data_IF_893423280601
#
_entry.id   IF_893423280601
#
_cell.length_a   1.000
_cell.length_b   1.000
_cell.length_c   1.000
_cell.angle_alpha   90.00
_cell.angle_beta   90.00
_cell.angle_gamma   90.00
#
_symmetry.space_group_name_H-M   'P 1'
#
loop_
_entity.id
_entity.type
_entity.pdbx_description
1 polymer ?
#
# COMPACT_ATOMS: atom_id res chain seq x y z
N UNK A 1 14.23 -6.55 -34.75
CA UNK A 1 15.01 -7.71 -34.70
C UNK A 1 14.25 -9.15 -34.07
N UNK A 2 14.39 -10.20 -35.42
CA UNK A 2 13.68 -10.92 -35.51
C UNK A 2 14.36 -12.09 -34.13
N UNK A 3 13.86 -12.22 -33.10
CA UNK A 3 14.58 -13.61 -32.19
C UNK A 3 13.74 -14.64 -32.79
N UNK A 4 14.27 -15.71 -33.11
CA UNK A 4 13.74 -17.07 -33.06
C UNK A 4 13.12 -17.88 -31.40
N UNK A 5 12.17 -17.98 -31.32
CA UNK A 5 11.18 -18.35 -30.21
C UNK A 5 10.92 -19.95 -30.86
N UNK A 6 11.20 -20.73 -29.63
CA UNK A 6 10.80 -21.93 -29.09
C UNK A 6 9.14 -22.14 -28.71
N UNK A 7 8.60 -23.11 -29.05
CA UNK A 7 7.70 -23.49 -28.56
C UNK A 7 8.16 -24.49 -27.09
N UNK A 8 7.27 -24.51 -26.03
CA UNK A 8 7.75 -25.37 -24.49
C UNK A 8 6.68 -26.14 -23.80
N UNK A 9 5.98 -26.83 -23.91
CA UNK A 9 4.78 -27.56 -23.19
C UNK A 9 5.45 -28.50 -21.82
N UNK A 10 5.50 -28.03 -20.78
CA UNK A 10 5.62 -28.79 -19.75
C UNK A 10 4.72 -28.98 -19.10
N UNK A 11 5.13 -30.50 -18.36
CA UNK A 11 3.89 -31.10 -17.73
C UNK A 11 4.27 -31.75 -16.59
N UNK A 12 3.71 -31.59 -15.49
CA UNK A 12 4.15 -32.64 -13.88
C UNK A 12 3.25 -32.46 -13.08
N UNK A 13 3.62 -33.16 -12.16
CA UNK A 13 3.25 -32.92 -10.38
C UNK A 13 2.48 -31.64 -9.79
N UNK A 14 1.77 -31.12 -9.69
CA UNK A 14 1.51 -29.83 -9.03
C UNK A 14 2.47 -29.06 -8.34
N UNK A 15 2.82 -30.52 -7.31
CA UNK A 15 3.92 -30.17 -6.07
C UNK A 15 5.16 -29.38 -6.54
N UNK A 16 5.33 -29.76 -7.69
CA UNK A 16 6.81 -29.58 -8.23
C UNK A 16 6.73 -28.24 -9.02
N UNK A 17 5.68 -27.66 -9.25
CA UNK A 17 5.34 -26.42 -9.93
C UNK A 17 6.30 -25.31 -9.25
N UNK A 18 6.34 -24.82 -8.15
CA UNK A 18 7.49 -23.62 -7.56
C UNK A 18 8.91 -24.62 -7.80
N UNK A 19 9.56 -26.01 -7.44
CA UNK A 19 10.97 -25.99 -7.87
C UNK A 19 10.78 -25.59 -9.30
N UNK A 20 10.52 -26.04 -10.01
CA UNK A 20 10.52 -25.87 -11.56
C UNK A 20 10.39 -24.80 -12.22
N UNK A 21 9.71 -23.99 -11.45
CA UNK A 21 9.96 -22.60 -11.96
C UNK A 21 11.17 -21.58 -11.08
N UNK A 22 11.35 -22.24 -9.85
CA UNK A 22 12.55 -21.68 -8.91
C UNK A 22 14.14 -21.91 -10.05
N UNK A 23 14.06 -23.46 -9.85
CA UNK A 23 15.05 -23.61 -10.28
C UNK A 23 15.87 -23.64 -11.89
N UNK A 24 14.35 -23.77 -12.61
CA UNK A 24 14.86 -23.79 -14.70
C UNK A 24 14.15 -22.73 -15.18
N UNK A 25 12.75 -22.17 -14.74
CA UNK A 25 12.42 -20.86 -15.55
C UNK A 25 12.78 -19.71 -15.31
N UNK A 26 12.88 -19.56 -13.85
CA UNK A 26 13.69 -17.96 -13.45
C UNK A 26 15.08 -17.77 -13.97
N UNK A 27 15.24 -18.41 -14.78
CA UNK A 27 16.81 -18.09 -15.31
C UNK A 27 16.54 -17.66 -16.64
N UNK A 28 15.30 -17.95 -16.95
CA UNK A 28 15.46 -17.56 -19.39
C UNK A 28 13.98 -16.64 -19.04
N UNK A 29 14.04 -15.96 -19.76
CA UNK A 29 13.44 -15.13 -20.38
C UNK A 29 12.09 -15.89 -21.10
N UNK A 30 11.06 -16.01 -20.74
CA UNK A 30 9.48 -16.92 -21.43
C UNK A 30 8.84 -16.06 -21.47
N UNK A 31 8.20 -16.10 -22.47
CA UNK A 31 6.48 -16.12 -23.09
C UNK A 31 5.62 -16.66 -22.21
N UNK A 32 4.91 -16.91 -20.61
CA UNK A 32 3.85 -17.62 -20.89
C UNK A 32 2.78 -17.32 -21.25
N UNK A 33 2.10 -18.41 -22.13
CA UNK A 33 0.64 -18.24 -22.37
C UNK A 33 -0.32 -19.39 -21.84
N UNK A 34 -1.38 -18.66 -21.81
CA UNK A 34 -2.25 -19.59 -21.41
C UNK A 34 -2.86 -20.60 -21.32
N UNK A 35 -2.65 -22.03 -21.43
CA UNK A 35 -3.12 -23.20 -21.69
C UNK A 35 -4.60 -23.53 -21.36
N UNK A 36 -5.34 -22.73 -20.96
CA UNK A 36 -6.64 -23.11 -20.57
C UNK A 36 -7.34 -23.34 -22.05
N UNK A 37 -7.19 -22.46 -23.21
CA UNK A 37 -7.59 -23.18 -24.77
C UNK A 37 -7.65 -24.14 -25.28
N UNK A 38 -6.25 -24.49 -25.14
CA UNK A 38 -5.66 -25.87 -25.21
C UNK A 38 -6.03 -27.28 -25.32
N UNK A 39 -5.94 -26.79 -23.67
CA UNK A 39 -6.19 -28.18 -22.80
C UNK A 39 -8.00 -28.59 -22.59
N UNK A 40 -8.77 -28.06 -23.27
CA UNK A 40 -9.96 -28.08 -23.71
C UNK A 40 -10.43 -29.16 -24.74
N UNK A 41 -9.17 -29.45 -24.87
CA UNK A 41 -9.61 -30.80 -26.16
C UNK A 41 -8.47 -32.36 -25.36
N UNK A 42 -8.49 -32.15 -24.17
CA UNK A 42 -7.71 -33.05 -23.55
C UNK A 42 -8.51 -33.66 -22.49
N UNK A 43 -9.10 -35.10 -22.89
CA UNK A 43 -10.00 -35.55 -21.65
C UNK A 43 -9.88 -35.45 -20.30
N UNK A 44 -8.53 -35.29 -19.91
CA UNK A 44 -7.74 -35.65 -18.45
C UNK A 44 -7.05 -34.45 -17.98
N UNK A 45 -6.46 -33.55 -18.60
CA UNK A 45 -5.71 -32.49 -18.13
C UNK A 45 -6.89 -31.21 -17.89
N UNK A 46 -7.36 -31.47 -16.38
CA UNK A 46 -7.92 -29.72 -15.68
C UNK A 46 -6.75 -28.68 -15.69
N UNK A 47 -7.50 -27.15 -16.08
CA UNK A 47 -6.33 -26.32 -15.81
C UNK A 47 -6.08 -26.09 -14.15
N UNK A 48 -4.95 -25.61 -13.97
CA UNK A 48 -4.46 -25.18 -12.54
C UNK A 48 -5.42 -24.30 -12.36
N UNK A 49 -6.44 -24.36 -11.47
CA UNK A 49 -7.10 -22.92 -11.27
C UNK A 49 -6.99 -22.77 -9.57
N UNK A 50 -6.04 -22.17 -9.27
CA UNK A 50 -5.83 -21.97 -8.14
C UNK A 50 -5.57 -20.63 -7.53
N UNK A 51 -6.00 -19.96 -6.99
CA UNK A 51 -5.48 -18.56 -6.46
C UNK A 51 -4.21 -18.06 -6.28
N UNK A 52 -3.48 -17.81 -7.11
CA UNK A 52 -2.20 -17.61 -7.01
C UNK A 52 -1.74 -16.70 -5.29
N UNK A 53 -1.28 -17.06 -4.57
CA UNK A 53 -0.83 -17.11 -3.60
C UNK A 53 -0.28 -15.50 -3.31
N UNK A 54 0.46 -15.49 -4.79
CA UNK A 54 1.74 -14.39 -4.71
C UNK A 54 1.03 -13.30 -5.54
N UNK A 55 0.06 -12.95 -5.87
CA UNK A 55 -0.66 -12.15 -6.55
C UNK A 55 -0.88 -10.70 -5.83
N UNK A 56 -1.38 -10.55 -4.47
CA UNK A 56 -1.34 -9.80 -3.84
C UNK A 56 -0.08 -9.41 -3.15
N UNK A 57 0.68 -10.06 -2.67
CA UNK A 57 1.76 -9.48 -2.17
C UNK A 57 2.63 -8.97 -3.23
N UNK A 58 2.28 -9.36 -4.70
CA UNK A 58 3.45 -8.62 -5.50
C UNK A 58 2.65 -7.34 -5.92
N UNK A 59 1.93 -7.48 -6.13
CA UNK A 59 0.70 -5.66 -6.00
C UNK A 59 1.06 -4.94 -4.84
N UNK A 60 0.98 -5.24 -4.00
CA UNK A 60 1.60 -4.43 -2.61
C UNK A 60 3.24 -4.04 -3.03
N UNK A 61 3.87 -5.03 -3.16
CA UNK A 61 5.29 -4.39 -3.72
C UNK A 61 4.88 -3.86 -4.89
N UNK A 62 4.84 -3.87 -6.07
CA UNK A 62 4.42 -2.79 -7.01
C UNK A 62 4.31 -1.60 -6.45
N UNK A 63 3.63 -1.12 -5.63
CA UNK A 63 3.00 0.34 -4.87
C UNK A 63 3.83 0.63 -4.16
N UNK A 64 4.57 -0.03 -3.34
CA UNK A 64 5.22 0.71 -2.34
C UNK A 64 6.85 1.32 -3.53
N UNK A 65 6.97 0.30 -4.48
CA UNK A 65 8.18 0.48 -5.38
C UNK A 65 7.64 1.63 -6.06
N UNK A 66 6.88 1.97 -6.44
CA UNK A 66 6.08 3.51 -7.17
C UNK A 66 6.46 4.24 -6.18
N UNK A 67 6.36 4.35 -4.98
CA UNK A 67 6.21 5.64 -3.88
C UNK A 67 7.90 5.49 -3.66
N UNK A 68 8.72 4.62 -4.12
CA UNK A 68 10.27 4.91 -4.26
C UNK A 68 10.78 5.48 -5.65
N UNK A 69 10.73 7.00 -5.48
CA UNK A 69 11.07 7.49 -6.69
C UNK A 69 12.60 6.88 -7.11
N UNK A 70 12.95 6.17 -7.99
CA UNK A 70 13.90 5.50 -8.69
C UNK A 70 15.31 5.27 -7.95
N UNK A 71 15.35 4.87 -6.88
CA UNK A 71 16.73 4.27 -6.75
C UNK A 71 16.65 2.90 -7.03
N UNK A 72 17.40 2.70 -8.05
CA UNK A 72 17.94 0.92 -8.15
C UNK A 72 18.77 0.76 -7.35
N UNK A 73 18.18 0.19 -6.42
CA UNK A 73 18.78 -0.63 -5.29
C UNK A 73 18.96 -1.94 -5.43
N UNK A 74 19.98 -2.21 -6.36
CA UNK A 74 20.59 -3.62 -6.42
C UNK A 74 20.58 -4.03 -4.81
N UNK A 75 19.78 -5.20 -4.59
CA UNK A 75 19.61 -6.02 -3.90
C UNK A 75 20.59 -7.11 -3.70
N UNK A 76 21.79 -7.12 -3.80
CA UNK A 76 22.87 -8.68 -3.80
C UNK A 76 22.27 -9.70 -2.98
N UNK A 77 21.27 -9.66 -1.73
CA UNK A 77 20.98 -10.48 -1.42
C UNK A 77 19.32 -11.40 -1.50
N UNK A 78 19.89 -13.10 -2.10
CA UNK A 78 19.12 -13.95 -2.19
C UNK A 78 18.22 -14.16 -0.88
N UNK A 79 17.10 -13.53 -0.75
CA UNK A 79 16.30 -13.74 0.31
C UNK A 79 14.96 -14.90 -0.23
N UNK A 80 14.95 -15.62 0.83
CA UNK A 80 13.78 -16.69 0.41
C UNK A 80 12.57 -16.35 0.62
N UNK A 81 11.97 -16.77 -0.69
CA UNK A 81 9.94 -15.89 -0.40
C UNK A 81 9.46 -15.71 0.60
N UNK A 82 9.48 -17.12 1.72
CA UNK A 82 8.64 -16.58 2.74
C UNK A 82 9.46 -15.38 3.40
N UNK A 83 10.52 -15.67 3.46
CA UNK A 83 11.19 -13.93 4.33
C UNK A 83 10.93 -12.52 3.36
N UNK A 84 10.43 -12.63 2.15
CA UNK A 84 9.91 -11.51 1.10
C UNK A 84 8.30 -10.95 1.63
N UNK A 85 8.05 -12.26 1.56
CA UNK A 85 6.20 -12.26 1.97
C UNK A 85 6.22 -11.94 3.57
N UNK A 86 6.62 -12.11 4.79
CA UNK A 86 6.83 -11.60 5.86
C UNK A 86 7.19 -10.06 5.91
N UNK A 87 9.01 -9.85 4.89
CA UNK A 87 9.00 -8.34 4.73
C UNK A 87 7.35 -7.53 3.77
N UNK A 88 7.04 -8.35 2.99
CA UNK A 88 6.00 -6.91 2.60
C UNK A 88 4.83 -6.83 3.51
N UNK A 89 4.41 -8.28 4.36
CA UNK A 89 3.24 -7.94 5.39
C UNK A 89 3.91 -6.93 6.36
N UNK A 90 4.80 -6.57 6.83
CA UNK A 90 5.71 -5.81 7.62
C UNK A 90 5.49 -4.58 7.20
N UNK A 91 5.91 -4.19 6.51
CA UNK A 91 6.23 -2.91 5.52
C UNK A 91 4.63 -2.18 5.43
N UNK A 92 4.14 -3.09 4.85
CA UNK A 92 2.21 -3.11 4.97
C UNK A 92 1.44 -2.14 5.76
N UNK A 93 1.76 -3.20 7.06
CA UNK A 93 1.83 -2.65 8.52
C UNK A 93 2.26 -1.37 8.96
N UNK A 94 3.26 -1.53 8.86
CA UNK A 94 4.08 -0.22 9.49
C UNK A 94 3.54 0.92 8.47
N UNK A 95 3.05 0.83 6.84
CA UNK A 95 2.54 1.87 6.11
C UNK A 95 1.26 2.57 6.49
N UNK A 96 0.45 1.58 6.52
CA UNK A 96 -1.32 1.28 7.41
C UNK A 96 -0.79 2.51 8.63
N UNK A 97 -0.23 1.98 9.62
CA UNK A 97 0.00 2.68 10.94
C UNK A 97 0.21 4.25 10.55
N UNK A 98 1.23 4.60 9.68
CA UNK A 98 1.90 6.07 9.64
C UNK A 98 0.73 6.77 8.58
N UNK A 99 -0.36 5.64 7.59
CA UNK A 99 -1.43 6.65 7.13
C UNK A 99 -2.26 6.94 7.95
N UNK A 100 -2.86 6.39 8.92
CA UNK A 100 -4.02 6.36 9.75
C UNK A 100 -3.61 7.79 11.13
N UNK A 101 -1.64 7.60 11.43
CA UNK A 101 -1.32 8.65 12.19
C UNK A 101 -1.02 10.04 11.29
N UNK A 102 -0.94 9.93 10.22
CA UNK A 102 -0.97 11.01 9.60
C UNK A 102 -2.21 11.54 9.35
N UNK A 103 -3.12 11.23 9.05
CA UNK A 103 -4.80 10.98 9.02
C UNK A 103 -5.23 11.67 9.99
N UNK A 104 -4.68 10.95 11.66
CA UNK A 104 -5.43 11.99 12.88
C UNK A 104 -4.43 13.35 13.04
N UNK A 105 -3.13 13.70 12.42
CA UNK A 105 -2.38 14.71 12.77
C UNK A 105 -3.46 16.17 11.65
N UNK A 106 -3.60 15.60 10.77
CA UNK A 106 -4.45 16.55 9.43
C UNK A 106 -5.79 16.65 10.53
N UNK A 107 -6.67 15.84 11.17
CA UNK A 107 -7.85 16.32 11.33
C UNK A 107 -7.05 16.86 12.91
N UNK A 108 -6.01 17.06 13.27
CA UNK A 108 -5.94 17.95 14.83
C UNK A 108 -5.29 19.04 14.16
N UNK A 109 -4.59 19.23 13.06
CA UNK A 109 -4.14 20.38 12.15
C UNK A 109 -5.45 21.22 12.02
N UNK A 110 -6.73 21.06 11.60
CA UNK A 110 -7.88 21.60 11.29
C UNK A 110 -8.59 22.14 12.43
N UNK A 111 -8.59 21.25 13.59
CA UNK A 111 -9.28 21.80 14.45
C UNK A 111 -8.62 23.03 15.09
N UNK A 112 -7.17 23.02 15.60
CA UNK A 112 -6.25 23.56 15.46
C UNK A 112 -6.66 25.18 14.93
N UNK A 113 -6.59 24.59 13.72
CA UNK A 113 -7.04 26.40 12.77
C UNK A 113 -8.27 26.48 12.91
N UNK A 114 -8.75 26.07 13.01
CA UNK A 114 -10.63 26.52 13.22
C UNK A 114 -10.49 26.77 14.43
N UNK A 115 -9.69 26.63 15.66
CA UNK A 115 -10.06 27.48 16.86
C UNK A 115 -9.17 28.49 16.75
N UNK A 116 -7.64 28.73 16.07
CA UNK A 116 -7.00 30.08 16.04
C UNK A 116 -7.94 30.80 15.38
N UNK A 117 -8.42 30.41 14.13
CA UNK A 117 -9.57 31.00 13.38
C UNK A 117 -10.41 32.12 14.41
N UNK A 118 -11.23 31.32 15.31
CA UNK A 118 -12.13 31.73 16.44
C UNK A 118 -11.87 32.85 17.11
N UNK A 119 -10.49 32.54 17.82
CA UNK A 119 -9.56 33.08 19.12
C UNK A 119 -8.72 34.42 18.56
N UNK A 120 -8.38 34.60 16.88
CA UNK A 120 -7.59 35.57 15.98
C UNK A 120 -8.64 37.11 16.99
N UNK A 121 -9.55 37.27 16.09
CA UNK A 121 -10.26 38.13 16.42
C UNK A 121 -10.21 38.95 17.68
N UNK A 122 -9.99 37.98 18.68
CA UNK A 122 -10.12 38.40 20.02
C UNK A 122 -8.16 38.96 21.18
N UNK A 123 -7.76 38.47 19.82
CA UNK A 123 -6.32 38.84 20.27
C UNK A 123 -5.80 40.23 20.48
N UNK A 124 -6.65 41.61 19.48
CA UNK A 124 -6.22 42.69 19.42
C UNK A 124 -6.91 43.03 21.24
N UNK A 125 -7.78 42.66 21.58
CA UNK A 125 -8.84 42.93 22.74
C UNK A 125 -7.78 42.86 24.05
N UNK A 126 -7.22 44.09 24.48
CA UNK A 126 -7.01 44.12 25.95
C UNK A 126 -7.50 43.89 27.14
N UNK A 127 -8.39 42.90 27.33
CA UNK A 127 -9.48 42.02 27.92
C UNK A 127 -9.11 40.98 28.55
N UNK A 128 -9.15 41.35 29.84
CA UNK A 128 -8.76 39.56 30.58
C UNK A 128 -10.07 38.94 30.97
N UNK A 129 -10.29 37.89 29.65
CA UNK A 129 -11.77 37.22 29.59
C UNK A 129 -12.07 36.27 30.86
N UNK A 130 -10.58 36.23 32.10
CA UNK A 130 -11.01 35.27 33.23
C UNK A 130 -11.72 36.64 33.44
N UNK A 131 -11.75 37.85 34.01
CA UNK A 131 -12.35 38.70 34.64
C UNK A 131 -13.97 38.70 33.94
N UNK A 132 -14.04 38.35 32.90
CA UNK A 132 -15.53 38.65 32.34
C UNK A 132 -16.51 37.37 32.39
N UNK A 133 -15.84 36.29 32.68
CA UNK A 133 -16.43 35.11 33.00
C UNK A 133 -17.28 35.09 34.51
N UNK A 134 -16.37 35.90 35.36
CA UNK A 134 -16.92 36.11 36.51
C UNK A 134 -17.40 37.38 37.39
N UNK A 135 -18.18 37.87 35.82
CA UNK A 135 -19.55 39.00 36.19
C UNK A 135 -20.80 38.35 36.99
N UNK A 136 -20.48 38.96 38.62
CA UNK A 136 -22.22 38.23 38.95
C UNK A 136 -23.51 38.94 38.30
N UNK A 137 -23.42 40.49 38.12
CA UNK A 137 -25.03 40.70 37.85
C UNK A 137 -24.62 41.13 36.21
N UNK A 138 -23.67 40.51 35.12
CA UNK A 138 -23.23 40.56 33.92
C UNK A 138 -23.21 39.92 33.15
N UNK A 139 -24.35 39.52 31.72
CA UNK A 139 -23.56 38.80 31.14
C UNK A 139 -23.05 38.98 29.68
N UNK A 140 -21.92 38.87 29.76
CA UNK A 140 -21.24 39.00 28.31
C UNK A 140 -21.23 38.18 27.46
N UNK A 141 -21.82 38.64 25.93
CA UNK A 141 -21.20 37.70 25.09
C UNK A 141 -20.36 38.17 23.69
N UNK A 142 -19.53 37.84 23.48
CA UNK A 142 -18.51 37.86 22.10
C UNK A 142 -19.38 37.54 21.09
N UNK A 143 -19.28 38.23 19.66
CA UNK A 143 -19.74 37.64 18.64
C UNK A 143 -19.40 38.73 17.60
N UNK A 144 -19.38 38.15 16.27
CA UNK A 144 -18.95 39.12 15.15
C UNK A 144 -20.73 39.41 14.31
N UNK A 145 -20.53 40.60 14.23
CA UNK A 145 -21.97 41.58 13.87
C UNK A 145 -21.12 41.75 12.38
N UNK A 146 -22.00 41.14 11.38
CA UNK A 146 -22.19 40.99 10.06
C UNK A 146 -22.41 42.83 9.37
#
# INVERSE_FOLDING_TARGET
MIVKMKFLSISGPKVDIDRVCDKYLSKYEMQLENAVAELKTTDNLQPFVEVNPYREPLAKAEQFAALIKNEKVHADSVMTETEMMDMIREINHEYLNLQDKKELLKKKEEDLKNRLNVLEPFCPLEVDLNKVTHYRYMKVRFGRVA
#
